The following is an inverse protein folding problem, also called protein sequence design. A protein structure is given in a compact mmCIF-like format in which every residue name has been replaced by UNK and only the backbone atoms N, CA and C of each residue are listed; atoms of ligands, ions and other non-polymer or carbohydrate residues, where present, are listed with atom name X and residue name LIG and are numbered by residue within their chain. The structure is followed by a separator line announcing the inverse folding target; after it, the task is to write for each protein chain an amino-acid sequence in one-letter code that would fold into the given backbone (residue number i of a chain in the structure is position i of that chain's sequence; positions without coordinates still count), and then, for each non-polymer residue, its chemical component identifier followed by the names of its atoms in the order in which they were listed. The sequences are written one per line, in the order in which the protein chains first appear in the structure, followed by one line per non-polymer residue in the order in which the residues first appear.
data_IF_072690606204
#
_entry.id   IF_072690606204
#
_cell.length_a   1.000
_cell.length_b   1.000
_cell.length_c   1.000
_cell.angle_alpha   90.00
_cell.angle_beta   90.00
_cell.angle_gamma   90.00
#
_symmetry.space_group_name_H-M   'P 1'
#
loop_
_entity.id
_entity.type
_entity.pdbx_description
1 polymer ?
#
# COMPACT_ATOMS: atom_id res chain seq x y z
N UNK A 1 7.61 -18.28 -38.44
CA UNK A 1 8.71 -19.08 -36.81
C UNK A 1 7.58 -18.63 -36.04
N UNK A 2 7.80 -19.51 -35.35
CA UNK A 2 6.73 -20.38 -33.89
C UNK A 2 6.96 -18.90 -33.00
N UNK A 3 6.17 -18.23 -32.74
CA UNK A 3 5.88 -17.12 -31.59
C UNK A 3 6.56 -17.57 -29.88
N UNK A 4 6.61 -18.93 -29.81
CA UNK A 4 7.50 -19.42 -28.68
C UNK A 4 8.28 -19.31 -28.91
N UNK A 5 9.17 -19.27 -29.91
CA UNK A 5 10.76 -19.02 -30.13
C UNK A 5 11.25 -18.00 -29.97
N UNK A 6 10.37 -16.93 -30.33
CA UNK A 6 10.56 -15.32 -30.06
C UNK A 6 10.03 -14.74 -28.92
N UNK A 7 9.16 -15.47 -28.39
CA UNK A 7 8.84 -15.06 -26.81
C UNK A 7 10.04 -15.88 -25.91
N UNK A 8 10.49 -16.74 -26.05
CA UNK A 8 11.80 -17.19 -25.77
C UNK A 8 13.13 -16.06 -25.52
N UNK A 9 13.28 -16.22 -27.11
CA UNK A 9 14.19 -15.08 -26.68
C UNK A 9 14.33 -13.59 -26.57
N UNK A 10 12.76 -12.96 -26.91
CA UNK A 10 12.88 -11.94 -26.13
C UNK A 10 13.05 -12.14 -24.44
N UNK A 11 12.23 -12.69 -23.76
CA UNK A 11 12.73 -13.29 -22.23
C UNK A 11 13.85 -13.79 -21.83
N UNK A 12 14.79 -14.00 -22.87
CA UNK A 12 15.56 -14.16 -22.47
C UNK A 12 17.06 -13.01 -22.49
N UNK A 13 16.39 -11.66 -23.02
CA UNK A 13 17.03 -10.61 -22.66
C UNK A 13 17.31 -10.26 -20.98
N UNK A 14 18.79 -9.93 -21.03
CA UNK A 14 19.21 -9.88 -19.36
C UNK A 14 18.48 -8.60 -18.79
N UNK A 15 18.00 -7.57 -19.75
CA UNK A 15 17.32 -6.31 -19.48
C UNK A 15 16.15 -6.86 -18.97
N UNK A 16 15.52 -7.63 -19.47
CA UNK A 16 13.90 -8.11 -19.24
C UNK A 16 13.99 -8.90 -17.61
N UNK A 17 15.20 -9.75 -17.80
CA UNK A 17 15.40 -10.74 -16.51
C UNK A 17 15.54 -9.93 -15.39
N UNK A 18 16.17 -9.05 -15.20
CA UNK A 18 16.99 -8.46 -14.35
C UNK A 18 15.95 -7.05 -13.70
N UNK A 19 14.88 -6.83 -14.58
CA UNK A 19 13.90 -5.76 -14.67
C UNK A 19 12.76 -6.43 -13.62
N UNK A 20 12.37 -8.06 -14.03
CA UNK A 20 11.73 -8.51 -13.79
C UNK A 20 11.84 -8.77 -12.06
N UNK A 21 13.14 -9.31 -12.21
CA UNK A 21 13.57 -9.75 -10.63
C UNK A 21 13.39 -8.72 -9.60
N UNK A 22 13.84 -7.68 -10.39
CA UNK A 22 13.89 -6.26 -9.68
C UNK A 22 11.98 -6.24 -8.86
N UNK A 23 11.72 -6.32 -9.89
CA UNK A 23 10.63 -5.83 -10.05
C UNK A 23 8.96 -6.84 -8.26
N UNK A 24 9.77 -8.26 -8.88
CA UNK A 24 9.45 -9.26 -7.92
C UNK A 24 9.73 -9.12 -6.62
N UNK A 25 11.29 -8.45 -6.29
CA UNK A 25 11.71 -8.28 -5.03
C UNK A 25 11.40 -7.54 -4.67
N UNK A 26 10.90 -6.34 -5.67
CA UNK A 26 10.54 -4.58 -4.99
C UNK A 26 9.04 -4.76 -4.18
N UNK A 27 8.19 -5.94 -4.96
CA UNK A 27 7.10 -6.20 -4.71
C UNK A 27 6.79 -6.96 -3.68
N UNK A 28 7.58 -7.89 -3.15
CA UNK A 28 7.82 -8.82 -2.34
C UNK A 28 8.31 -7.88 -0.98
N UNK A 29 9.16 -6.87 -0.94
CA UNK A 29 9.58 -6.17 0.24
C UNK A 29 8.70 -5.70 0.32
N UNK A 30 7.72 -4.79 0.14
CA UNK A 30 6.85 -3.90 0.08
C UNK A 30 5.96 -4.35 0.85
N UNK A 31 5.55 -5.84 0.88
CA UNK A 31 4.84 -6.61 1.61
C UNK A 31 4.83 -6.77 3.15
N UNK A 32 6.49 -6.70 3.35
CA UNK A 32 7.25 -7.07 4.47
C UNK A 32 7.62 -5.82 5.27
N UNK A 33 7.62 -4.93 4.49
CA UNK A 33 7.30 -3.44 4.66
C UNK A 33 5.86 -2.99 5.26
N UNK A 34 4.67 -3.26 4.25
CA UNK A 34 3.28 -2.46 5.03
C UNK A 34 3.98 -3.78 6.27
N UNK A 35 3.83 -4.67 6.41
CA UNK A 35 3.61 -5.60 7.74
C UNK A 35 4.08 -5.05 8.57
N UNK A 36 5.09 -4.55 8.07
CA UNK A 36 5.80 -4.00 10.00
C UNK A 36 5.29 -2.61 9.89
N UNK A 37 5.15 -2.26 9.38
CA UNK A 37 3.99 -0.87 9.44
C UNK A 37 2.40 -1.10 10.19
N UNK A 38 1.95 -2.00 9.68
CA UNK A 38 0.33 -2.01 10.17
C UNK A 38 0.26 -2.76 11.39
N UNK A 39 1.67 -4.01 11.08
CA UNK A 39 1.02 -5.18 12.53
C UNK A 39 2.04 -4.85 13.45
N UNK A 40 3.62 -3.59 13.22
CA UNK A 40 4.10 -3.45 14.40
C UNK A 40 4.51 -2.43 14.45
N UNK A 41 4.33 -1.25 13.49
CA UNK A 41 4.45 0.21 14.31
C UNK A 41 2.93 1.02 14.64
N UNK A 42 1.86 0.39 14.05
CA UNK A 42 0.82 1.13 13.98
C UNK A 42 -0.27 0.47 15.53
N UNK A 43 -0.46 -0.68 15.78
CA UNK A 43 -0.86 -0.52 16.90
C UNK A 43 -0.20 0.04 18.47
N UNK A 44 1.22 -0.06 18.77
CA UNK A 44 1.65 1.31 19.80
C UNK A 44 1.09 2.63 19.82
N UNK A 45 1.19 2.91 17.83
CA UNK A 45 0.98 4.44 17.78
C UNK A 45 -0.64 5.05 18.09
N UNK A 46 -1.56 4.17 17.36
CA UNK A 46 -3.22 3.48 17.89
C UNK A 46 -3.05 3.92 19.43
N UNK A 47 -2.84 2.97 20.23
CA UNK A 47 -2.76 3.20 21.31
C UNK A 47 -2.49 4.50 22.25
N UNK A 48 -1.27 5.19 21.57
CA UNK A 48 -0.75 6.83 22.07
C UNK A 48 -1.56 7.89 21.30
N UNK A 49 -1.99 7.59 20.57
CA UNK A 49 -3.08 8.65 19.59
C UNK A 49 -4.35 8.33 20.20
N UNK A 50 -4.71 7.41 20.87
CA UNK A 50 -5.92 7.02 21.24
C UNK A 50 -7.39 6.85 20.63
N UNK A 51 -6.68 5.88 19.72
CA UNK A 51 -7.64 4.72 18.98
C UNK A 51 -8.57 5.97 17.94
N UNK A 52 -7.77 7.10 17.36
CA UNK A 52 -8.73 7.79 16.37
C UNK A 52 -8.85 6.96 15.07
N UNK A 53 -9.48 6.30 15.15
CA UNK A 53 -9.93 5.32 13.70
C UNK A 53 -10.65 6.80 12.53
N UNK A 54 -9.82 7.23 11.73
CA UNK A 54 -9.81 8.63 11.34
C UNK A 54 -11.49 8.26 10.26
N UNK A 55 -11.46 6.54 9.73
CA UNK A 55 -12.52 6.02 8.84
C UNK A 55 -13.90 6.49 9.40
N UNK A 56 -13.93 6.31 10.56
CA UNK A 56 -15.26 6.92 11.32
C UNK A 56 -16.09 8.42 10.80
N UNK A 57 -14.43 9.43 10.37
CA UNK A 57 -15.29 10.81 9.91
C UNK A 57 -15.48 10.39 7.97
N UNK A 58 -16.93 10.46 8.09
CA UNK A 58 -17.57 10.38 6.86
C UNK A 58 -18.95 11.48 7.08
N UNK A 59 -18.65 12.31 5.79
CA UNK A 59 -19.63 13.43 5.49
C UNK A 59 -20.95 12.54 4.82
N UNK A 60 -22.05 12.07 5.69
CA UNK A 60 -23.58 12.14 4.54
C UNK A 60 -23.42 12.97 3.54
N UNK A 61 -23.27 13.06 2.12
CA UNK A 61 -23.74 14.33 1.31
C UNK A 61 -25.19 13.85 0.81
N UNK A 62 -25.92 12.43 0.93
CA UNK A 62 -27.45 12.41 0.83
C UNK A 62 -27.80 11.71 1.29
N UNK A 63 -28.49 11.60 2.26
CA UNK A 63 -29.20 10.42 3.24
C UNK A 63 -30.04 9.05 2.22
N UNK A 64 -30.26 8.11 2.88
CA UNK A 64 -31.06 6.99 1.97
C UNK A 64 -32.43 7.64 2.02
N UNK A 65 -32.75 7.07 0.75
CA UNK A 65 -34.24 7.23 0.72
C UNK A 65 -34.74 6.28 -0.58
N UNK A 66 -36.17 5.52 0.21
CA UNK A 66 -36.76 5.14 -0.74
C UNK A 66 -35.87 3.77 -1.81
N UNK A 67 -35.13 3.17 -1.70
CA UNK A 67 -33.21 2.21 -2.12
C UNK A 67 -32.59 2.96 -2.95
N UNK A 68 -32.29 4.27 -2.53
CA UNK A 68 -30.74 4.33 -3.23
C UNK A 68 -30.14 4.42 -2.27
N UNK A 69 -28.52 3.69 -2.39
CA UNK A 69 -27.62 4.11 -1.12
C UNK A 69 -27.46 5.29 -0.77
N UNK A 70 -26.88 5.81 0.23
CA UNK A 70 -26.56 7.04 0.95
C UNK A 70 -25.35 7.35 0.04
N UNK A 71 -25.38 8.56 -0.61
CA UNK A 71 -23.93 8.88 -0.92
C UNK A 71 -23.23 9.25 0.12
N UNK A 72 -22.42 8.86 0.93
CA UNK A 72 -20.92 9.11 1.59
C UNK A 72 -20.09 9.46 1.16
N UNK A 73 -19.45 10.44 1.90
CA UNK A 73 -18.00 10.65 1.47
C UNK A 73 -16.84 10.66 2.27
N UNK A 74 -16.37 9.11 2.69
CA UNK A 74 -15.41 8.82 3.50
C UNK A 74 -14.20 9.72 3.47
N UNK A 75 -14.10 10.94 3.74
CA UNK A 75 -12.89 11.81 3.42
C UNK A 75 -11.71 11.26 4.96
N UNK A 76 -12.42 10.56 6.01
CA UNK A 76 -11.86 9.88 6.75
C UNK A 76 -10.70 9.02 6.18
N UNK A 77 -11.01 8.45 5.72
CA UNK A 77 -10.02 7.16 4.82
C UNK A 77 -9.33 8.28 4.22
N UNK A 78 -9.49 9.09 3.51
CA UNK A 78 -8.24 9.19 2.87
C UNK A 78 -7.11 9.87 3.88
N UNK A 79 -7.76 10.93 4.88
CA UNK A 79 -6.63 10.93 6.12
C UNK A 79 -6.01 9.81 6.42
N UNK A 80 -6.51 8.62 7.08
CA UNK A 80 -5.80 7.57 6.97
C UNK A 80 -5.00 7.05 6.42
N UNK A 81 -4.98 7.04 4.98
CA UNK A 81 -3.94 6.83 3.99
C UNK A 81 -3.10 7.67 3.30
N UNK A 82 -3.34 8.95 4.09
CA UNK A 82 -2.19 9.97 4.24
C UNK A 82 -1.07 9.31 5.43
N UNK A 83 -1.56 9.24 6.79
CA UNK A 83 -0.92 9.16 7.63
C UNK A 83 -0.34 7.12 7.60
N UNK A 84 -0.99 6.25 7.29
CA UNK A 84 0.19 5.30 6.59
C UNK A 84 0.53 5.33 6.14
N UNK A 85 0.93 6.17 4.67
CA UNK A 85 1.39 6.21 3.77
C UNK A 85 3.06 7.40 4.36
N UNK A 86 2.67 7.99 5.36
CA UNK A 86 3.84 8.92 6.00
C UNK A 86 4.58 8.08 6.89
N UNK A 87 3.82 7.06 7.75
CA UNK A 87 4.84 5.81 8.35
C UNK A 87 4.94 4.91 7.37
N UNK A 88 5.06 4.41 6.28
CA UNK A 88 5.23 3.77 5.46
C UNK A 88 6.77 4.23 5.08
N UNK A 89 6.57 5.75 4.69
CA UNK A 89 7.50 6.41 4.00
C UNK A 89 8.90 6.55 5.36
N UNK A 90 8.36 7.02 6.37
CA UNK A 90 9.56 6.77 7.59
C UNK A 90 10.00 5.20 8.20
N UNK A 91 9.24 4.73 7.67
CA UNK A 91 9.90 3.05 8.08
C UNK A 91 10.49 2.56 7.26
N UNK A 92 10.38 2.60 5.61
CA UNK A 92 10.74 2.27 4.71
C UNK A 92 12.68 3.18 4.53
N UNK A 93 12.78 4.20 5.61
CA UNK A 93 13.63 4.93 5.46
C UNK A 93 14.60 4.93 6.66
N UNK A 94 14.04 4.09 7.91
CA UNK A 94 14.58 3.62 9.36
C UNK A 94 15.04 2.25 8.63
N UNK A 95 14.89 1.50 7.81
CA UNK A 95 14.63 -0.06 7.38
C UNK A 95 16.28 0.23 6.71
N UNK A 96 15.98 1.15 5.46
CA UNK A 96 17.36 1.04 4.21
C UNK A 96 18.30 2.10 5.57
N UNK A 97 18.34 2.84 6.41
CA UNK A 97 19.62 3.34 7.26
C UNK A 97 20.05 1.95 7.91
N UNK A 98 19.32 0.80 8.23
CA UNK A 98 19.65 -0.17 9.49
C UNK A 98 20.54 -0.86 8.33
N UNK A 99 20.62 -1.19 7.25
CA UNK A 99 21.44 -2.22 5.92
C UNK A 99 22.73 -1.25 5.74
N UNK A 100 22.77 0.05 5.84
CA UNK A 100 24.20 0.54 5.53
C UNK A 100 24.80 0.72 6.87
#
# INVERSE_FOLDING_TARGET
MSFLKEFREFAMKGNVIDLAVGFIIGAAFGKIVSSLVADIIMPPLGLLIGAIDFKQFHLVLKEAHDNIPAVIMNYGVFIQNIFDFLIYRYSNFYCDKTYK
#
